data_IF_539155303626
#
_entry.id   IF_539155303626
#
_cell.length_a   1.000
_cell.length_b   1.000
_cell.length_c   1.000
_cell.angle_alpha   90.00
_cell.angle_beta   90.00
_cell.angle_gamma   90.00
#
_symmetry.space_group_name_H-M   'P 1'
#
loop_
_entity.id
_entity.type
_entity.pdbx_description
1 polymer ?
#
# COMPACT_ATOMS: atom_id res chain seq x y z
N UNK A 1 17.94 -6.97 -4.53
CA UNK A 1 18.82 -7.82 -5.89
C UNK A 1 18.26 -7.21 -7.40
N UNK A 2 18.32 -6.55 -8.13
CA UNK A 2 18.30 -5.88 -9.22
C UNK A 2 17.55 -6.93 -10.30
N UNK A 3 16.39 -7.32 -10.91
CA UNK A 3 16.10 -8.16 -11.55
C UNK A 3 16.32 -8.42 -12.98
N UNK A 4 16.47 -6.99 -13.67
CA UNK A 4 17.37 -7.13 -14.99
C UNK A 4 18.74 -6.58 -15.35
N UNK A 5 19.57 -7.49 -15.91
CA UNK A 5 20.46 -7.30 -15.91
C UNK A 5 21.55 -6.73 -17.14
N UNK A 6 20.22 -6.34 -18.06
CA UNK A 6 20.11 -5.47 -19.14
C UNK A 6 19.18 -4.98 -19.36
N UNK A 7 18.97 -3.99 -20.19
CA UNK A 7 18.00 -3.38 -21.44
C UNK A 7 17.33 -4.00 -22.30
N UNK A 8 18.47 -5.09 -22.46
CA UNK A 8 18.10 -6.05 -23.62
C UNK A 8 17.12 -7.26 -23.35
N UNK A 9 17.80 -7.19 -21.56
CA UNK A 9 17.09 -8.42 -20.82
C UNK A 9 15.55 -8.25 -20.77
N UNK A 10 15.31 -6.72 -20.58
CA UNK A 10 13.58 -6.64 -20.30
C UNK A 10 12.98 -6.48 -21.60
N UNK A 11 13.82 -6.56 -22.93
CA UNK A 11 13.09 -6.80 -23.76
C UNK A 11 12.81 -8.04 -24.52
N UNK A 12 13.54 -8.75 -23.99
CA UNK A 12 13.51 -10.16 -24.13
C UNK A 12 12.47 -11.28 -23.21
N UNK A 13 12.52 -10.52 -21.93
CA UNK A 13 11.29 -10.84 -20.92
C UNK A 13 9.96 -10.24 -21.45
N UNK A 14 10.04 -9.11 -22.15
CA UNK A 14 8.60 -8.44 -22.04
C UNK A 14 8.07 -9.28 -23.62
N UNK A 15 9.07 -9.52 -24.12
CA UNK A 15 8.12 -10.23 -25.83
C UNK A 15 7.92 -11.42 -25.42
N UNK A 16 8.13 -12.41 -24.04
CA UNK A 16 8.18 -13.48 -23.67
C UNK A 16 6.38 -13.56 -23.10
N UNK A 17 5.96 -12.01 -22.97
CA UNK A 17 4.75 -12.16 -22.30
C UNK A 17 3.72 -11.56 -23.77
N UNK A 18 4.25 -11.14 -24.65
CA UNK A 18 3.68 -10.73 -25.51
C UNK A 18 3.64 -9.15 -25.59
N UNK A 19 4.24 -8.43 -25.10
CA UNK A 19 4.20 -7.57 -24.86
C UNK A 19 5.39 -7.13 -25.65
N UNK A 20 5.63 -6.45 -27.14
CA UNK A 20 6.86 -6.37 -27.95
C UNK A 20 6.87 -4.38 -27.38
N UNK A 21 8.55 -3.94 -27.06
CA UNK A 21 8.71 -2.88 -26.32
C UNK A 21 10.04 -2.85 -27.08
N UNK A 22 10.37 -1.61 -27.82
CA UNK A 22 11.79 -0.69 -27.99
C UNK A 22 12.21 -0.07 -27.19
N UNK A 23 13.52 0.03 -27.13
CA UNK A 23 14.73 0.70 -26.05
C UNK A 23 14.30 2.14 -25.14
N UNK A 24 13.33 2.73 -25.83
CA UNK A 24 12.32 4.09 -25.00
C UNK A 24 11.42 3.48 -24.23
N UNK A 25 10.71 2.17 -24.07
CA UNK A 25 10.14 1.53 -23.12
C UNK A 25 10.87 0.78 -21.87
N UNK A 26 12.09 0.32 -22.51
CA UNK A 26 12.63 -0.88 -21.82
C UNK A 26 13.77 -0.30 -20.99
N UNK A 27 14.60 0.66 -21.64
CA UNK A 27 15.86 1.33 -20.59
C UNK A 27 14.67 2.62 -19.02
N UNK A 28 13.55 3.08 -19.44
CA UNK A 28 13.53 3.31 -17.95
C UNK A 28 12.76 2.48 -16.92
N UNK A 29 12.04 1.45 -17.67
CA UNK A 29 12.11 -0.18 -16.50
C UNK A 29 13.35 -0.14 -16.13
N UNK A 30 14.81 -0.63 -17.20
CA UNK A 30 15.27 -0.78 -16.61
C UNK A 30 15.70 -0.05 -15.19
N UNK A 31 16.16 1.17 -15.73
CA UNK A 31 16.38 2.10 -14.94
C UNK A 31 15.86 2.36 -13.58
N UNK A 32 14.35 2.17 -13.55
CA UNK A 32 13.70 1.68 -12.19
C UNK A 32 14.02 1.12 -11.82
N UNK A 33 14.31 -0.17 -11.81
CA UNK A 33 14.91 -1.52 -10.89
C UNK A 33 16.69 -0.76 -10.64
N UNK A 34 17.02 -0.76 -11.51
CA UNK A 34 18.38 -0.43 -10.90
C UNK A 34 18.87 1.04 -10.12
N UNK A 35 18.05 2.32 -9.95
CA UNK A 35 17.93 3.17 -9.19
C UNK A 35 16.55 3.13 -8.37
N UNK A 36 15.98 2.15 -8.23
CA UNK A 36 14.89 1.90 -6.96
C UNK A 36 14.24 2.96 -6.93
N UNK A 37 13.50 3.41 -8.12
CA UNK A 37 12.49 4.42 -8.05
C UNK A 37 11.22 4.49 -9.16
N UNK A 38 10.23 4.87 -8.55
CA UNK A 38 9.44 4.88 -9.56
C UNK A 38 9.49 5.46 -11.04
N UNK A 39 8.55 5.11 -11.86
CA UNK A 39 8.66 5.16 -13.17
C UNK A 39 7.11 5.41 -13.37
N UNK A 40 6.94 6.84 -13.61
CA UNK A 40 5.95 7.64 -14.20
C UNK A 40 5.83 7.37 -15.68
N UNK A 41 4.70 6.86 -16.15
CA UNK A 41 4.46 6.38 -17.23
C UNK A 41 3.11 7.51 -18.04
N UNK A 42 3.47 8.43 -19.50
CA UNK A 42 2.18 9.51 -19.88
C UNK A 42 2.53 8.88 -21.36
N UNK A 43 1.12 9.34 -21.44
CA UNK A 43 1.14 9.48 -23.17
C UNK A 43 -0.79 9.10 -23.64
N UNK A 44 -1.00 8.99 -24.78
CA UNK A 44 -2.42 9.08 -24.91
C UNK A 44 -3.21 7.76 -24.11
N UNK A 45 -4.36 7.76 -24.47
CA UNK A 45 -5.57 6.86 -24.11
C UNK A 45 -4.96 5.51 -24.93
N UNK A 46 -5.06 4.25 -24.28
CA UNK A 46 -4.87 3.19 -25.65
C UNK A 46 -3.64 2.70 -25.85
N UNK A 47 -2.36 3.54 -25.59
CA UNK A 47 -1.07 3.16 -26.05
C UNK A 47 -0.42 2.19 -25.00
N UNK A 48 -1.37 1.16 -23.68
CA UNK A 48 -0.90 0.04 -22.99
C UNK A 48 0.04 0.67 -21.96
N UNK A 49 0.30 1.53 -21.40
CA UNK A 49 0.41 2.23 -20.15
C UNK A 49 0.48 1.23 -19.25
N UNK A 50 -0.98 0.88 -18.84
CA UNK A 50 -1.15 -0.18 -17.75
C UNK A 50 -0.44 -1.62 -18.47
N UNK A 51 -0.61 -1.37 -19.33
CA UNK A 51 0.17 -3.15 -19.44
C UNK A 51 1.26 -3.20 -19.38
N UNK A 52 2.17 -2.49 -19.19
CA UNK A 52 3.80 -2.36 -18.86
C UNK A 52 3.88 -2.80 -17.65
N UNK A 53 2.86 -2.27 -16.55
CA UNK A 53 2.55 -3.10 -15.34
C UNK A 53 2.73 -4.30 -14.98
N UNK A 54 1.46 -4.85 -16.11
CA UNK A 54 1.26 -6.15 -15.56
C UNK A 54 1.83 -7.08 -16.63
N UNK A 55 2.74 -6.70 -17.53
CA UNK A 55 3.78 -7.27 -18.58
C UNK A 55 4.87 -7.39 -17.16
N UNK A 56 5.40 -6.18 -16.53
CA UNK A 56 6.54 -6.51 -15.63
C UNK A 56 6.15 -7.51 -14.73
N UNK A 57 5.12 -7.32 -13.86
CA UNK A 57 4.37 -8.33 -13.05
C UNK A 57 4.50 -9.85 -13.24
N UNK A 58 3.77 -9.87 -14.41
CA UNK A 58 4.35 -11.57 -15.25
C UNK A 58 6.01 -12.07 -15.36
N UNK A 59 6.56 -10.95 -15.98
CA UNK A 59 7.95 -11.19 -16.59
C UNK A 59 8.82 -11.72 -14.89
N UNK A 60 8.40 -10.79 -13.65
CA UNK A 60 9.15 -10.79 -12.67
C UNK A 60 8.48 -12.16 -11.52
N UNK A 61 6.98 -12.52 -12.01
CA UNK A 61 6.38 -13.18 -11.24
C UNK A 61 6.26 -13.00 -9.69
N UNK A 62 5.86 -11.66 -10.00
CA UNK A 62 5.61 -10.69 -8.97
C UNK A 62 3.89 -10.47 -9.02
N UNK A 63 3.25 -10.07 -7.66
CA UNK A 63 2.06 -10.20 -7.42
C UNK A 63 1.78 -8.57 -7.89
N UNK A 64 0.44 -8.23 -8.80
CA UNK A 64 -0.07 -7.09 -9.09
C UNK A 64 -0.94 -6.57 -8.63
N UNK A 65 -0.78 -5.22 -7.20
CA UNK A 65 -1.34 -4.61 -6.70
C UNK A 65 -1.78 -3.25 -7.22
N UNK A 66 -2.89 -2.72 -7.63
CA UNK A 66 -3.54 -1.80 -8.09
C UNK A 66 -4.45 -0.55 -7.42
N UNK A 67 -3.81 0.54 -7.06
CA UNK A 67 -4.15 1.74 -6.70
C UNK A 67 -4.95 2.51 -8.10
N UNK A 68 -6.50 2.27 -8.02
CA UNK A 68 -6.61 2.98 -9.08
C UNK A 68 -7.20 4.33 -8.27
N UNK A 69 -6.61 5.73 -9.08
CA UNK A 69 -6.58 6.58 -8.39
C UNK A 69 -8.33 7.60 -8.87
N UNK A 70 -8.88 8.03 -8.05
CA UNK A 70 -9.96 8.73 -8.60
C UNK A 70 -10.05 10.21 -8.07
N UNK A 71 -11.05 11.08 -8.09
CA UNK A 71 -11.38 12.58 -7.48
C UNK A 71 -11.67 12.33 -6.36
N UNK A 72 -11.55 13.02 -5.31
CA UNK A 72 -11.29 13.08 -3.87
C UNK A 72 -11.04 11.79 -2.93
N UNK A 73 -9.86 10.91 -4.04
CA UNK A 73 -8.82 9.92 -3.05
C UNK A 73 -8.42 10.23 -2.18
N UNK A 74 -8.56 10.50 -1.05
CA UNK A 74 -7.71 10.39 -0.26
C UNK A 74 -6.88 9.72 0.37
N UNK A 75 -5.63 10.38 1.67
CA UNK A 75 -4.63 9.58 2.28
C UNK A 75 -5.49 8.45 2.77
N UNK A 76 -5.97 8.52 3.79
CA UNK A 76 -7.10 7.57 4.68
C UNK A 76 -7.52 6.35 3.85
N UNK A 77 -8.46 6.67 2.47
CA UNK A 77 -8.75 6.15 1.39
C UNK A 77 -8.39 4.53 1.19
N UNK A 78 -6.28 5.39 0.73
CA UNK A 78 -5.77 4.80 0.16
C UNK A 78 -4.71 3.74 0.80
N UNK A 79 -4.46 4.25 2.16
CA UNK A 79 -3.64 3.41 3.08
C UNK A 79 -4.48 2.12 3.66
N UNK A 80 -5.44 2.42 4.19
CA UNK A 80 -6.17 1.79 5.25
C UNK A 80 -7.97 1.91 5.47
N UNK A 81 -8.45 1.11 5.96
CA UNK A 81 -9.71 1.08 6.47
C UNK A 81 -9.78 0.29 7.76
N UNK A 82 -10.62 1.02 8.88
CA UNK A 82 -10.75 0.31 10.22
C UNK A 82 -12.06 -0.64 10.15
N UNK A 83 -11.83 -2.43 10.38
CA UNK A 83 -13.00 -3.01 10.69
C UNK A 83 -13.89 -2.52 11.85
N UNK A 84 -14.70 -1.30 11.80
CA UNK A 84 -15.47 -0.91 13.11
C UNK A 84 -16.47 -1.98 13.10
N UNK A 85 -16.78 -2.72 12.48
CA UNK A 85 -17.78 -3.69 12.24
C UNK A 85 -17.38 -5.23 13.49
N UNK A 86 -16.12 -5.31 13.00
CA UNK A 86 -15.56 -6.63 13.74
C UNK A 86 -14.97 -6.02 14.95
N UNK A 87 -14.64 -4.81 15.15
CA UNK A 87 -13.88 -4.44 16.38
C UNK A 87 -15.51 -4.50 17.43
N UNK A 88 -16.70 -3.62 17.07
CA UNK A 88 -17.80 -3.77 17.63
C UNK A 88 -18.18 -5.06 18.40
N UNK A 89 -17.99 -5.97 16.94
CA UNK A 89 -18.61 -7.76 17.69
C UNK A 89 -17.64 -8.05 18.53
N UNK A 90 -16.21 -7.77 18.46
CA UNK A 90 -15.21 -8.19 19.35
C UNK A 90 -15.75 -7.43 20.73
N UNK A 91 -15.93 -6.41 20.85
CA UNK A 91 -16.32 -5.45 22.00
C UNK A 91 -17.61 -5.92 22.79
N UNK A 92 -18.53 -6.03 21.74
CA UNK A 92 -19.99 -7.26 22.26
C UNK A 92 -19.73 -8.84 23.01
N UNK A 93 -18.30 -9.19 22.45
CA UNK A 93 -17.88 -10.91 22.69
C UNK A 93 -17.52 -10.70 23.84
N UNK A 94 -16.58 -9.50 24.19
CA UNK A 94 -15.85 -9.56 25.12
C UNK A 94 -16.46 -8.58 26.55
N UNK A 95 -17.75 -8.03 26.22
CA UNK A 95 -18.88 -7.42 27.33
C UNK A 95 -18.10 -7.48 28.67
N UNK A 96 -17.99 -9.37 28.84
CA UNK A 96 -18.40 -9.53 30.76
C UNK A 96 -17.05 -9.57 30.99
N UNK A 97 -15.96 -9.43 30.09
CA UNK A 97 -14.56 -9.64 30.27
C UNK A 97 -13.73 -8.13 30.54
N UNK A 98 -14.73 -7.23 29.78
CA UNK A 98 -14.26 -5.87 30.08
C UNK A 98 -14.79 -5.56 31.22
N UNK A 99 -16.35 -5.50 31.27
CA UNK A 99 -17.15 -5.44 32.54
C UNK A 99 -16.36 -5.82 33.55
N UNK A 100 -15.14 -7.12 34.19
CA UNK A 100 -14.78 -7.72 34.99
C UNK A 100 -13.56 -6.53 35.49
N UNK A 101 -12.93 -6.37 34.36
CA UNK A 101 -11.86 -5.18 34.60
C UNK A 101 -12.03 -4.19 34.83
N UNK A 102 -13.37 -3.04 34.69
CA UNK A 102 -13.80 -2.36 35.28
C UNK A 102 -14.45 -2.47 36.81
N UNK A 103 -14.46 -3.72 37.15
CA UNK A 103 -14.85 -4.08 39.08
C UNK A 103 -14.11 -2.93 40.01
N UNK A 104 -13.11 -3.14 39.31
CA UNK A 104 -11.52 -2.35 40.44
C UNK A 104 -11.74 -0.98 40.44
N UNK A 105 -13.01 -0.24 39.11
CA UNK A 105 -12.75 1.19 39.04
C UNK A 105 -13.53 1.88 39.63
N UNK A 106 -12.95 2.95 40.68
CA UNK A 106 -14.20 3.68 41.56
C UNK A 106 -15.33 4.54 40.82
N UNK A 107 -13.79 5.25 39.94
CA UNK A 107 -14.43 6.54 39.35
C UNK A 107 -14.10 6.30 37.60
N UNK A 108 -15.17 7.34 36.88
CA UNK A 108 -15.12 7.19 35.67
C UNK A 108 -13.71 7.17 35.11
N UNK A 109 -13.18 8.41 35.51
CA UNK A 109 -11.70 8.41 34.71
C UNK A 109 -10.66 7.14 35.15
N UNK A 110 -10.93 6.93 36.28
CA UNK A 110 -9.87 5.61 36.11
C UNK A 110 -10.64 3.96 35.73
N UNK A 111 -11.51 4.27 35.18
CA UNK A 111 -12.66 3.51 34.18
C UNK A 111 -11.47 3.42 32.69
N UNK A 112 -11.89 4.93 32.49
CA UNK A 112 -11.30 5.01 31.19
C UNK A 112 -9.82 4.91 30.84
N UNK A 113 -9.01 5.25 32.02
CA UNK A 113 -7.36 5.20 32.15
C UNK A 113 -7.36 3.47 32.10
N UNK A 114 -8.02 2.57 32.99
CA UNK A 114 -7.89 1.01 32.60
C UNK A 114 -8.41 0.53 31.28
N UNK A 115 -9.58 1.40 30.46
CA UNK A 115 -9.71 1.16 28.95
C UNK A 115 -8.06 1.38 28.05
N UNK A 116 -7.99 2.59 27.99
CA UNK A 116 -6.81 3.23 27.30
C UNK A 116 -5.63 2.70 27.63
N UNK A 117 -5.26 1.73 28.44
CA UNK A 117 -4.31 0.57 28.44
C UNK A 117 -4.39 -0.71 27.51
N UNK A 118 -5.26 -0.69 27.32
CA UNK A 118 -6.01 -1.95 26.33
C UNK A 118 -6.71 -1.32 25.10
N UNK A 119 -6.48 0.22 24.87
CA UNK A 119 -6.74 0.60 23.25
C UNK A 119 -5.85 -0.06 22.30
N UNK A 120 -4.60 -0.50 22.56
CA UNK A 120 -3.52 -1.37 22.00
C UNK A 120 -4.57 -2.24 21.39
N UNK A 121 -5.13 -2.57 21.29
CA UNK A 121 -5.96 -4.01 21.27
C UNK A 121 -7.04 -3.82 20.51
N UNK A 122 -7.53 -2.73 19.95
CA UNK A 122 -8.42 -2.28 19.79
C UNK A 122 -8.29 -1.56 18.30
N UNK A 123 -7.04 -0.62 18.43
CA UNK A 123 -6.16 -0.29 17.04
C UNK A 123 -5.14 -0.79 16.91
N UNK A 124 -5.73 -2.36 16.94
CA UNK A 124 -3.93 -3.16 16.62
C UNK A 124 -4.16 -3.37 14.72
N UNK A 125 -3.09 -3.69 14.07
CA UNK A 125 -3.05 -4.19 13.18
C UNK A 125 -4.06 -5.84 12.18
N UNK A 126 -4.55 -5.82 13.63
CA UNK A 126 -5.74 -7.05 13.48
C UNK A 126 -7.26 -6.68 12.98
N UNK A 127 -7.66 -5.51 13.10
CA UNK A 127 -8.39 -4.43 12.68
C UNK A 127 -7.99 -3.59 11.77
N UNK A 128 -6.98 -3.33 10.95
CA UNK A 128 -6.82 -2.93 9.98
C UNK A 128 -6.75 -3.41 8.76
N UNK A 129 -7.61 -2.97 7.34
CA UNK A 129 -7.68 -3.36 6.54
C UNK A 129 -7.16 -2.99 5.92
N UNK A 130 -6.01 -3.28 5.15
CA UNK A 130 -4.92 -2.20 4.07
C UNK A 130 -5.22 -2.41 2.41
N UNK A 131 -5.33 -0.86 2.38
CA UNK A 131 -5.80 -0.51 0.77
C UNK A 131 -4.77 -0.69 -0.02
N UNK A 132 -4.53 -1.00 -1.21
CA UNK A 132 -3.72 -1.12 -2.32
C UNK A 132 -1.91 -0.72 -2.02
N UNK A 133 -2.48 0.51 -1.23
CA UNK A 133 -0.87 1.50 -0.98
C UNK A 133 -0.31 0.68 0.13
N UNK A 134 -1.04 0.70 1.02
CA UNK A 134 -0.62 -0.11 2.41
C UNK A 134 -0.11 -1.24 2.30
N UNK A 135 -1.21 -2.39 1.51
CA UNK A 135 -1.05 -3.20 0.73
C UNK A 135 0.26 -4.17 0.44
N UNK A 136 0.89 -3.05 -0.42
CA UNK A 136 2.06 -3.07 -1.18
C UNK A 136 3.47 -2.90 -0.29
N UNK A 137 2.89 -1.87 0.34
CA UNK A 137 4.53 -1.71 1.28
C UNK A 137 4.50 -2.75 2.35
N UNK A 138 3.28 -3.30 3.38
CA UNK A 138 3.30 -4.46 4.04
C UNK A 138 3.75 -5.63 3.41
N UNK A 139 3.91 -6.18 2.03
CA UNK A 139 4.19 -6.75 1.61
C UNK A 139 5.43 -7.75 2.02
N UNK A 140 5.14 -9.29 2.57
CA UNK A 140 7.03 -9.84 2.73
C UNK A 140 7.50 -10.45 1.81
N UNK A 141 6.97 -9.63 0.22
CA UNK A 141 7.36 -10.29 -1.03
C UNK A 141 7.23 -9.33 -1.64
N UNK A 142 8.50 -8.88 -2.44
CA UNK A 142 8.30 -7.97 -3.50
C UNK A 142 7.21 -7.83 -4.67
N UNK A 143 6.33 -6.61 -4.79
CA UNK A 143 5.11 -6.87 -5.48
C UNK A 143 5.63 -5.74 -6.66
N UNK A 144 4.89 -5.73 -7.77
CA UNK A 144 4.63 -4.49 -8.45
C UNK A 144 3.19 -3.79 -8.13
N UNK A 145 3.25 -2.56 -7.76
CA UNK A 145 2.28 -1.37 -7.30
C UNK A 145 2.18 -0.90 -8.49
N UNK A 146 0.78 -0.60 -9.61
CA UNK A 146 0.50 0.05 -10.03
C UNK A 146 -0.24 0.98 -9.79
N UNK A 147 -0.05 2.07 -10.01
CA UNK A 147 -0.90 3.42 -9.73
C UNK A 147 -1.19 3.91 -10.83
N UNK A 148 -2.46 3.76 -11.42
CA UNK A 148 -3.28 4.02 -12.26
C UNK A 148 -4.40 5.66 -11.98
N UNK A 149 -4.33 6.12 -13.36
CA UNK A 149 -5.26 7.89 -13.60
C UNK A 149 -4.37 8.39 -12.30
N UNK A 150 -3.04 8.55 -12.29
CA UNK A 150 -2.83 9.58 -10.70
C UNK A 150 -3.56 11.17 -11.53
N UNK A 151 -3.46 11.35 -12.52
CA UNK A 151 -3.87 12.46 -12.72
C UNK A 151 -5.52 13.31 -12.29
N UNK A 152 -6.17 11.95 -11.81
CA UNK A 152 -7.01 12.31 -11.52
C UNK A 152 -7.45 12.69 -9.61
N UNK A 153 -6.51 12.43 -9.47
CA UNK A 153 -6.26 13.23 -7.44
C UNK A 153 -5.81 14.66 -7.59
N UNK A 154 -5.85 14.81 -5.94
CA UNK A 154 -5.64 16.28 -5.97
C UNK A 154 -4.11 16.77 -5.78
N UNK A 155 -3.72 17.66 -5.56
CA UNK A 155 -1.68 17.84 -5.19
C UNK A 155 -2.00 17.30 -3.90
N UNK A 156 -2.97 17.58 -3.65
CA UNK A 156 -2.49 16.94 -1.36
C UNK A 156 -2.34 15.12 -1.88
N UNK A 157 -2.85 14.58 -2.11
CA UNK A 157 -2.58 13.10 -2.53
C UNK A 157 -1.48 12.88 -3.42
N UNK A 158 -1.06 13.81 -4.35
CA UNK A 158 -0.02 13.67 -5.18
C UNK A 158 1.22 13.48 -4.36
N UNK A 159 1.56 14.63 -3.34
CA UNK A 159 2.61 14.99 -2.64
C UNK A 159 2.76 14.14 -1.61
N UNK A 160 1.60 13.15 -0.79
CA UNK A 160 1.28 11.81 -0.68
C UNK A 160 2.50 11.08 -1.01
N UNK A 161 2.01 10.75 -2.69
CA UNK A 161 2.19 9.57 -3.06
C UNK A 161 3.86 10.10 -3.22
N UNK A 162 4.05 11.47 -3.44
CA UNK A 162 5.86 11.36 -3.28
C UNK A 162 6.33 11.07 -2.34
N UNK A 163 5.79 11.45 -1.07
CA UNK A 163 6.69 11.19 0.08
C UNK A 163 7.08 9.75 0.19
N UNK A 164 5.85 9.01 0.49
CA UNK A 164 5.91 7.32 0.56
C UNK A 164 6.38 6.72 -0.18
N UNK A 165 6.59 7.30 -2.16
CA UNK A 165 7.08 6.73 -2.86
C UNK A 165 8.50 7.14 -2.87
N UNK A 166 9.18 7.91 -2.28
CA UNK A 166 10.53 8.15 -2.00
C UNK A 166 11.03 7.25 -0.60
N UNK A 167 10.32 7.09 0.50
CA UNK A 167 11.22 6.73 1.88
C UNK A 167 10.49 4.64 1.82
N UNK A 168 9.50 4.53 0.80
CA UNK A 168 8.83 3.08 0.95
C UNK A 168 7.88 3.33 2.72
N UNK A 169 7.37 4.22 2.96
CA UNK A 169 7.41 4.29 4.33
C UNK A 169 5.68 4.49 4.67
N UNK A 170 5.27 4.50 5.58
CA UNK A 170 3.65 5.27 6.01
C UNK A 170 3.70 5.67 7.41
N UNK A 171 2.93 6.92 7.81
CA UNK A 171 2.78 6.75 9.53
C UNK A 171 1.15 6.92 9.59
N UNK A 172 0.79 6.05 10.45
CA UNK A 172 -0.67 5.43 10.71
C UNK A 172 -0.57 6.37 12.55
N UNK A 173 -1.44 7.11 12.61
CA UNK A 173 -1.88 7.86 13.99
C UNK A 173 -1.20 6.79 15.03
N UNK A 174 -1.83 5.53 15.14
CA UNK A 174 -2.75 4.36 15.82
C UNK A 174 -1.21 3.41 16.22
N UNK A 175 -0.42 2.96 14.46
CA UNK A 175 0.20 2.63 14.84
C UNK A 175 1.51 2.71 14.11
N UNK A 176 2.13 4.11 14.62
CA UNK A 176 3.44 4.35 14.16
C UNK A 176 4.11 4.55 12.92
N UNK A 177 4.91 4.32 12.50
CA UNK A 177 5.42 4.51 11.15
C UNK A 177 5.81 2.58 10.59
N UNK A 178 5.17 3.07 9.73
CA UNK A 178 5.31 1.53 8.99
C UNK A 178 6.41 1.54 7.70
N UNK A 179 7.32 0.47 7.45
CA UNK A 179 8.01 0.06 6.21
C UNK A 179 8.14 -0.70 5.81
N UNK A 180 8.67 -0.14 4.40
CA UNK A 180 9.03 -1.56 3.61
C UNK A 180 10.07 -2.65 3.94
N UNK A 181 9.89 -3.60 4.09
CA UNK A 181 10.45 -4.96 4.25
C UNK A 181 11.73 -5.08 3.44
N UNK A 182 11.58 -4.79 2.05
CA UNK A 182 12.58 -4.46 0.92
C UNK A 182 13.25 -3.05 0.19
#
# INVERSE_FOLDING_TARGET
>A
MTAFSSVQHVIELFDRQGYICGPEVATPVYLMDRLEKPLLVEGPPGVGKTEIAKTLSKSLSRRLIRLQCYEGLDESKALYEWEYTKQLLYTQMLKDRIGGLLEGARTLSEAVELLDRQDSAFFSQHFLLPRPLLEAILSPEPVVLLIDEVDRSDDEFESFLLEVLSDFQVSIPELGTLRSAQ
#
